data_IF_270113294000
#
_entry.id   IF_270113294000
#
_cell.length_a   1.000
_cell.length_b   1.000
_cell.length_c   1.000
_cell.angle_alpha   90.00
_cell.angle_beta   90.00
_cell.angle_gamma   90.00
#
_symmetry.space_group_name_H-M   'P 1'
#
loop_
_entity.id
_entity.type
_entity.pdbx_description
1 polymer ?
#
# COMPACT_ATOMS: atom_id res chain seq x y z
N UNK A 1 17.53 -16.95 -20.91
CA UNK A 1 17.34 -17.29 -19.27
C UNK A 1 15.62 -17.86 -19.72
N UNK A 2 15.36 -18.76 -19.18
CA UNK A 2 13.87 -18.44 -19.14
C UNK A 2 13.28 -20.61 -19.11
N UNK A 3 12.89 -20.53 -18.04
CA UNK A 3 12.00 -22.56 -18.11
C UNK A 3 11.22 -22.08 -18.70
N UNK A 4 10.92 -23.59 -19.76
CA UNK A 4 10.58 -24.33 -20.83
C UNK A 4 8.85 -24.93 -19.84
N UNK A 5 9.08 -24.94 -18.68
CA UNK A 5 7.55 -25.24 -18.04
C UNK A 5 6.79 -24.20 -17.34
N UNK A 6 7.02 -23.04 -17.52
CA UNK A 6 6.52 -22.16 -16.60
C UNK A 6 6.44 -21.61 -15.82
N UNK A 7 6.23 -20.61 -14.85
CA UNK A 7 6.14 -20.74 -13.42
C UNK A 7 4.26 -20.65 -13.29
N UNK A 8 3.82 -20.62 -11.75
CA UNK A 8 2.71 -20.54 -11.30
C UNK A 8 2.61 -19.13 -11.70
N UNK A 9 0.65 -19.13 -11.25
CA UNK A 9 0.70 -17.58 -12.16
C UNK A 9 -0.64 -17.21 -11.18
N UNK A 10 -1.93 -16.45 -10.66
CA UNK A 10 -2.88 -16.13 -10.45
C UNK A 10 -3.03 -14.99 -10.92
N UNK A 11 -4.31 -15.06 -10.99
CA UNK A 11 -5.52 -14.18 -11.74
C UNK A 11 -6.23 -13.39 -10.58
N UNK A 12 -6.79 -12.18 -10.82
CA UNK A 12 -7.97 -11.75 -9.58
C UNK A 12 -9.01 -10.47 -10.50
N UNK A 13 -9.68 -10.23 -10.22
CA UNK A 13 -10.47 -9.17 -10.29
C UNK A 13 -11.89 -9.72 -11.63
N UNK A 14 -12.13 -10.56 -11.88
CA UNK A 14 -12.87 -11.83 -12.73
C UNK A 14 -13.97 -11.55 -11.89
N UNK A 15 -15.21 -11.61 -12.38
CA UNK A 15 -16.55 -11.95 -11.26
C UNK A 15 -16.65 -13.32 -11.53
N UNK A 16 -16.32 -14.10 -12.41
CA UNK A 16 -16.64 -15.73 -12.63
C UNK A 16 -15.81 -16.20 -11.75
N UNK A 17 -14.78 -16.03 -11.00
CA UNK A 17 -13.90 -16.23 -9.95
C UNK A 17 -14.20 -15.73 -8.54
N UNK A 18 -15.46 -15.42 -8.44
CA UNK A 18 -16.24 -14.85 -7.36
C UNK A 18 -16.90 -16.07 -6.98
N UNK A 19 -16.40 -17.48 -5.67
CA UNK A 19 -16.79 -18.63 -5.73
C UNK A 19 -16.42 -19.12 -4.54
N UNK A 20 -15.77 -18.39 -3.40
CA UNK A 20 -15.41 -18.51 -1.98
C UNK A 20 -15.56 -17.65 -1.05
N UNK A 21 -16.05 -18.02 0.12
CA UNK A 21 -16.16 -17.27 1.45
C UNK A 21 -15.09 -16.48 1.76
N UNK A 22 -15.07 -15.43 1.91
CA UNK A 22 -14.37 -14.20 1.71
C UNK A 22 -13.90 -13.41 0.35
N UNK A 23 -14.07 -13.92 -0.95
CA UNK A 23 -14.40 -13.12 -1.59
C UNK A 23 -14.71 -12.00 -2.15
N UNK A 24 -14.31 -11.30 -2.49
CA UNK A 24 -15.18 -9.85 -3.43
C UNK A 24 -14.95 -9.72 -4.77
N UNK A 25 -15.73 -8.91 -5.17
CA UNK A 25 -16.11 -7.96 -6.48
C UNK A 25 -16.45 -6.66 -6.56
N UNK A 26 -15.30 -5.77 -7.58
CA UNK A 26 -16.23 -4.64 -7.30
C UNK A 26 -16.56 -4.35 -9.02
N UNK A 27 -18.07 -4.46 -9.30
CA UNK A 27 -18.60 -3.95 -10.46
C UNK A 27 -18.48 -2.22 -10.57
N UNK A 28 -17.24 -1.52 -11.20
CA UNK A 28 -16.89 -0.15 -11.35
C UNK A 28 -18.43 0.10 -12.28
N UNK A 29 -18.64 -0.21 -13.02
CA UNK A 29 -19.77 -0.21 -13.77
C UNK A 29 -21.15 0.12 -13.14
N UNK A 30 -21.38 -0.46 -12.95
CA UNK A 30 -22.75 -0.70 -11.89
C UNK A 30 -22.71 -0.18 -10.74
N UNK A 31 -21.54 0.12 -10.54
CA UNK A 31 -20.83 0.46 -9.04
C UNK A 31 -21.75 -0.19 -7.99
N UNK A 32 -21.53 -1.70 -8.04
CA UNK A 32 -21.87 -2.54 -6.95
C UNK A 32 -20.72 -3.55 -6.21
N UNK A 33 -20.70 -3.71 -5.20
CA UNK A 33 -19.96 -4.57 -4.47
C UNK A 33 -20.61 -5.52 -4.24
N UNK A 34 -20.19 -6.43 -4.83
CA UNK A 34 -20.56 -7.92 -4.82
C UNK A 34 -19.27 -8.62 -3.28
N UNK A 35 -19.87 -9.39 -2.27
CA UNK A 35 -19.11 -9.84 -1.13
C UNK A 35 -19.52 -11.11 -1.16
N UNK A 36 -18.93 -12.50 -0.95
CA UNK A 36 -19.30 -13.59 -0.47
C UNK A 36 -18.87 -13.66 0.82
N UNK A 37 -19.87 -13.26 1.72
CA UNK A 37 -19.20 -13.12 3.23
C UNK A 37 -18.81 -14.76 3.83
N UNK A 38 -17.71 -14.55 4.62
CA UNK A 38 -17.28 -15.99 4.83
C UNK A 38 -17.95 -16.91 5.81
N UNK A 39 -19.30 -16.07 6.25
CA UNK A 39 -20.41 -17.01 6.90
C UNK A 39 -19.89 -17.08 9.09
N UNK A 40 -19.12 -16.22 8.96
CA UNK A 40 -19.00 -15.71 10.69
C UNK A 40 -20.12 -15.05 10.82
N UNK A 41 -21.25 -15.30 11.38
CA UNK A 41 -22.05 -14.49 11.95
C UNK A 41 -22.81 -13.72 10.49
N UNK A 42 -23.78 -12.45 11.42
CA UNK A 42 -24.25 -11.59 9.95
C UNK A 42 -23.30 -10.62 9.64
N UNK A 43 -23.64 -10.66 8.19
CA UNK A 43 -23.23 -9.11 7.31
C UNK A 43 -22.45 -8.26 8.16
N UNK A 44 -21.78 -7.26 8.05
CA UNK A 44 -20.93 -5.61 8.91
C UNK A 44 -22.51 -5.06 9.01
N UNK A 45 -22.99 -4.57 9.61
CA UNK A 45 -23.80 -3.76 9.83
C UNK A 45 -23.17 -2.17 9.88
N UNK A 46 -22.04 -1.75 10.16
CA UNK A 46 -21.12 -0.49 10.10
C UNK A 46 -21.02 -0.27 8.69
N UNK A 47 -20.98 -0.85 7.48
CA UNK A 47 -20.65 -0.83 6.10
C UNK A 47 -19.26 -1.48 6.01
N UNK A 48 -18.34 -1.01 4.76
CA UNK A 48 -17.51 -1.77 4.00
C UNK A 48 -15.93 -0.79 4.05
N UNK A 49 -15.19 -0.52 4.33
CA UNK A 49 -13.78 0.14 4.20
C UNK A 49 -13.32 -0.46 2.79
N UNK A 50 -13.14 0.76 1.60
CA UNK A 50 -12.47 0.46 0.51
C UNK A 50 -11.17 1.75 0.36
N UNK A 51 -10.21 1.02 0.67
CA UNK A 51 -8.41 2.04 0.65
C UNK A 51 -8.37 2.34 -0.60
N UNK A 52 -8.21 3.56 -0.83
CA UNK A 52 -8.26 4.50 -2.20
C UNK A 52 -6.82 5.12 -2.29
N UNK A 53 -6.31 5.40 -0.74
CA UNK A 53 -4.91 6.30 -1.01
C UNK A 53 -4.19 5.50 -1.38
N UNK A 54 -2.82 5.62 -1.93
CA UNK A 54 -1.35 4.77 -1.38
C UNK A 54 -0.86 5.22 -0.61
N UNK A 55 -0.24 6.62 -0.45
CA UNK A 55 0.15 7.16 0.67
C UNK A 55 -0.55 8.01 1.62
N UNK A 56 -0.65 7.73 2.57
CA UNK A 56 -1.60 8.84 4.03
C UNK A 56 -0.85 9.99 4.16
N UNK A 57 0.96 9.73 4.41
CA UNK A 57 1.67 10.85 4.68
C UNK A 57 2.43 11.22 3.44
N UNK A 58 2.96 12.05 3.13
CA UNK A 58 4.00 12.59 1.92
C UNK A 58 4.71 13.84 3.04
N UNK A 59 6.27 13.11 3.17
CA UNK A 59 6.87 14.20 3.69
C UNK A 59 8.41 14.57 2.73
N UNK A 60 8.17 15.28 2.11
CA UNK A 60 9.08 15.79 0.55
C UNK A 60 10.06 16.89 1.24
N UNK A 61 11.15 16.88 1.09
CA UNK A 61 11.84 18.37 0.65
C UNK A 61 13.36 17.72 -0.63
N UNK A 62 14.42 18.45 -0.61
CA UNK A 62 15.27 18.20 -1.55
C UNK A 62 16.50 17.87 -0.37
N UNK A 63 17.99 17.49 -1.19
CA UNK A 63 18.91 17.36 -0.10
C UNK A 63 19.65 18.95 0.08
N UNK A 64 19.04 20.04 -0.91
CA UNK A 64 19.47 21.29 -0.24
C UNK A 64 18.62 22.04 0.37
N UNK A 65 17.65 22.05 0.82
CA UNK A 65 16.48 22.19 1.61
C UNK A 65 15.51 21.06 1.69
N UNK A 66 15.72 20.28 2.75
CA UNK A 66 15.47 18.89 3.70
C UNK A 66 14.09 19.74 4.77
N UNK A 67 12.71 18.69 4.24
CA UNK A 67 12.07 18.74 5.55
C UNK A 67 12.79 18.36 6.78
N UNK A 68 12.29 19.45 7.82
CA UNK A 68 13.33 19.29 8.85
C UNK A 68 12.54 19.23 10.33
N UNK A 69 12.51 18.21 11.56
CA UNK A 69 12.13 18.10 12.86
C UNK A 69 11.27 18.65 12.82
N UNK A 70 10.46 17.11 12.27
CA UNK A 70 9.11 16.55 12.27
C UNK A 70 8.71 15.43 13.55
N UNK A 71 7.95 15.36 14.62
CA UNK A 71 7.70 14.29 15.07
C UNK A 71 6.00 13.95 15.29
N UNK A 72 6.01 12.72 14.15
CA UNK A 72 4.68 12.31 14.43
C UNK A 72 4.39 11.52 16.10
N UNK A 73 3.06 11.55 16.25
CA UNK A 73 3.30 10.55 17.89
C UNK A 73 1.54 10.53 18.02
N UNK A 74 1.77 8.81 18.70
CA UNK A 74 0.47 8.23 18.79
C UNK A 74 -0.66 8.18 17.45
N UNK A 75 -0.17 8.26 16.98
CA UNK A 75 -0.75 8.43 15.24
C UNK A 75 -1.22 6.32 14.65
N UNK A 76 -2.16 6.56 14.28
CA UNK A 76 -2.71 5.51 13.59
C UNK A 76 -2.91 5.40 11.88
N UNK A 77 -1.56 5.06 11.29
CA UNK A 77 -1.95 4.99 9.63
C UNK A 77 -2.55 3.51 9.40
N UNK A 78 -3.56 3.54 8.47
CA UNK A 78 -4.39 2.17 8.39
C UNK A 78 -4.80 3.04 6.66
N UNK A 79 -5.63 1.48 6.51
CA UNK A 79 -6.19 1.50 5.37
C UNK A 79 -5.48 1.98 4.08
N UNK A 80 -4.35 2.30 3.47
CA UNK A 80 -3.47 2.34 2.42
C UNK A 80 -3.59 0.91 0.86
N UNK A 81 -4.15 1.45 0.23
CA UNK A 81 -4.62 0.91 -0.71
C UNK A 81 -3.44 -0.26 -1.25
N UNK A 82 -3.68 -1.40 -1.83
CA UNK A 82 -2.56 -2.45 -2.42
C UNK A 82 -1.72 -2.07 -3.72
N UNK A 83 -0.65 -2.21 -3.50
CA UNK A 83 0.55 -1.48 -4.79
C UNK A 83 1.26 -2.84 -5.65
N UNK A 84 0.94 -3.78 -5.34
CA UNK A 84 1.35 -5.00 -6.01
C UNK A 84 1.47 -4.70 -7.55
N UNK A 85 -0.01 -4.41 -8.39
CA UNK A 85 -0.18 -3.97 -9.81
C UNK A 85 0.30 -2.70 -10.02
N UNK A 86 0.58 -2.11 -9.02
CA UNK A 86 1.31 -0.49 -9.96
C UNK A 86 2.78 -0.48 -10.35
N UNK A 87 2.68 0.32 -11.09
CA UNK A 87 4.24 0.78 -12.10
C UNK A 87 5.44 0.62 -11.39
N UNK A 88 6.37 -0.17 -11.06
CA UNK A 88 7.31 -0.13 -10.38
C UNK A 88 8.54 0.93 -10.73
N UNK A 89 9.13 1.09 -9.76
CA UNK A 89 10.32 2.21 -10.23
C UNK A 89 11.26 1.18 -11.05
N UNK A 90 12.25 1.30 -11.76
CA UNK A 90 13.33 0.87 -11.98
C UNK A 90 14.47 1.60 -11.97
N UNK A 91 14.96 1.87 -10.82
CA UNK A 91 16.32 2.39 -10.07
C UNK A 91 17.60 2.14 -11.17
N UNK A 92 17.85 1.20 -11.17
CA UNK A 92 19.03 0.59 -11.98
C UNK A 92 18.36 0.04 -13.55
N UNK A 93 18.89 0.18 -14.31
CA UNK A 93 18.43 -0.29 -15.56
C UNK A 93 18.82 -2.09 -15.75
N UNK A 94 19.43 -2.72 -14.83
CA UNK A 94 19.41 -4.47 -13.96
C UNK A 94 18.05 -4.79 -14.21
N UNK A 95 17.82 -5.87 -13.70
CA UNK A 95 17.02 -6.69 -13.19
C UNK A 95 15.93 -6.71 -12.44
N UNK A 96 15.56 -5.53 -11.83
CA UNK A 96 15.05 -5.59 -10.63
C UNK A 96 14.31 -4.37 -10.42
N UNK A 97 13.12 -4.06 -10.06
CA UNK A 97 12.01 -2.64 -10.01
C UNK A 97 11.80 -2.46 -8.27
N UNK A 98 11.11 -1.72 -7.90
CA UNK A 98 11.18 -0.87 -6.19
C UNK A 98 9.58 -0.76 -6.47
N UNK A 99 9.16 -1.06 -5.50
CA UNK A 99 7.59 -0.04 -5.14
C UNK A 99 8.26 1.01 -4.67
N UNK A 100 8.38 1.93 -5.22
CA UNK A 100 9.06 3.67 -4.78
C UNK A 100 7.88 4.48 -4.17
N UNK A 101 7.14 3.67 -3.03
CA UNK A 101 5.64 4.01 -2.69
C UNK A 101 5.48 3.80 -1.08
N UNK A 102 4.62 4.06 -0.56
CA UNK A 102 4.67 3.51 1.40
C UNK A 102 2.80 4.46 2.00
N UNK A 103 2.57 4.00 2.78
CA UNK A 103 1.77 4.99 3.62
C UNK A 103 2.11 6.39 4.11
N UNK A 104 3.27 5.46 4.44
CA UNK A 104 4.18 6.96 4.67
C UNK A 104 5.59 7.12 4.06
N UNK A 105 5.86 8.24 3.38
CA UNK A 105 6.81 8.31 2.32
C UNK A 105 7.67 9.14 2.74
N UNK A 106 8.88 9.23 2.75
CA UNK A 106 9.69 9.83 3.13
C UNK A 106 10.51 10.19 2.05
N UNK A 107 11.34 11.53 1.62
CA UNK A 107 12.56 11.99 0.93
C UNK A 107 12.93 13.77 1.10
N UNK A 108 14.15 13.36 0.89
CA UNK A 108 14.82 14.69 1.46
C UNK A 108 14.50 15.27 3.17
N UNK A 109 14.71 14.69 3.69
CA UNK A 109 14.14 14.44 5.40
C UNK A 109 15.14 14.63 5.85
N UNK A 110 15.32 15.51 7.54
CA UNK A 110 16.01 15.54 8.53
C UNK A 110 15.45 15.40 9.82
N UNK A 111 15.93 14.73 10.88
CA UNK A 111 14.46 14.73 11.98
C UNK A 111 13.72 14.35 11.87
N UNK A 112 13.18 13.38 10.98
CA UNK A 112 11.79 12.90 11.00
C UNK A 112 11.87 11.98 12.28
N UNK A 113 10.28 11.98 13.02
CA UNK A 113 10.48 10.80 14.32
C UNK A 113 9.00 10.43 14.28
N UNK A 114 8.82 9.36 14.31
CA UNK A 114 7.87 8.36 14.68
C UNK A 114 7.29 7.79 15.51
N UNK A 115 6.76 8.09 16.75
CA UNK A 115 6.78 7.88 18.25
C UNK A 115 5.65 7.14 18.39
N UNK A 116 5.81 5.65 18.84
CA UNK A 116 4.48 5.35 19.36
C UNK A 116 3.10 5.05 17.93
N UNK A 117 3.47 5.22 17.44
CA UNK A 117 2.57 5.03 15.75
C UNK A 117 2.33 3.90 15.47
N UNK A 118 0.93 3.48 15.12
CA UNK A 118 0.67 2.33 15.09
C UNK A 118 0.38 2.23 13.57
N UNK A 119 0.90 0.90 12.97
CA UNK A 119 0.31 0.68 11.09
C UNK A 119 -0.49 -0.63 11.05
N UNK A 120 -0.89 -0.61 10.30
CA UNK A 120 -2.12 -1.53 10.59
C UNK A 120 -2.78 -1.46 8.91
N UNK A 121 -3.44 -2.61 8.79
CA UNK A 121 -4.00 -2.79 7.19
C UNK A 121 -3.53 -2.08 6.07
N UNK A 122 -2.21 -1.90 6.00
CA UNK A 122 -1.43 -1.62 4.55
C UNK A 122 -1.47 -2.60 3.66
N UNK A 123 -2.09 -2.27 2.39
CA UNK A 123 -1.78 -3.31 1.44
C UNK A 123 -0.61 -3.30 0.82
N UNK A 124 0.13 -2.41 1.28
CA UNK A 124 1.75 -2.48 0.43
C UNK A 124 2.56 -1.81 1.41
N UNK A 125 3.94 -0.77 1.13
CA UNK A 125 5.14 -0.83 1.98
C UNK A 125 4.21 0.12 2.72
N UNK A 126 4.45 0.19 4.35
CA UNK A 126 4.05 1.00 5.43
C UNK A 126 5.02 2.31 5.50
N UNK A 127 6.17 1.84 5.26
CA UNK A 127 6.86 3.54 5.40
C UNK A 127 8.04 3.13 4.19
N UNK A 128 8.20 4.28 3.56
CA UNK A 128 9.48 4.43 2.48
C UNK A 128 10.04 5.08 2.84
N UNK A 129 11.19 5.35 2.78
CA UNK A 129 12.26 6.20 3.37
C UNK A 129 13.42 5.92 1.99
N UNK A 130 13.21 7.63 0.52
CA UNK A 130 13.69 7.75 -0.31
C UNK A 130 14.77 8.57 -0.43
N UNK A 131 15.82 8.37 -0.91
CA UNK A 131 16.81 9.66 -1.40
C UNK A 131 17.52 9.98 -0.43
N UNK A 132 17.44 11.14 -0.25
CA UNK A 132 18.55 11.79 0.95
C UNK A 132 17.54 11.58 2.27
N UNK A 133 17.22 11.10 3.48
CA UNK A 133 17.52 11.41 4.50
C UNK A 133 18.71 11.39 5.54
N UNK A 134 18.02 11.67 6.88
CA UNK A 134 19.38 11.54 7.88
C UNK A 134 18.03 11.47 9.45
N UNK A 135 18.83 11.12 10.23
CA UNK A 135 18.45 11.12 11.22
C UNK A 135 16.69 10.74 11.46
N UNK A 136 16.05 9.73 10.51
CA UNK A 136 14.80 9.57 10.82
C UNK A 136 14.77 8.39 11.44
N UNK A 137 13.87 8.30 12.19
CA UNK A 137 13.50 7.26 13.42
C UNK A 137 11.97 6.88 13.72
#
# INVERSE_FOLDING_TARGET
RGENKGGDYFVENVFEELDAPGEFFFDRKARKLYLYHNGTGAPPSHGVVVPRLRTLLNISGTQWAPARNITHSGLDFRAARYTYMDAHGVPSAGDWALDRAGAVYLQGTEHVRFEACRFERLDGNALMVSGYNRYAA
#
